data_IF_724957149921
#
_entry.id   IF_724957149921
#
_cell.length_a   1.000
_cell.length_b   1.000
_cell.length_c   1.000
_cell.angle_alpha   90.00
_cell.angle_beta   90.00
_cell.angle_gamma   90.00
#
_symmetry.space_group_name_H-M   'P 1'
#
loop_
_entity.id
_entity.type
_entity.pdbx_description
1 polymer ?
#
# COMPACT_ATOMS: atom_id res chain seq x y z
N UNK A 1 -7.58 3.00 4.03
CA UNK A 1 -7.47 3.41 2.74
C UNK A 1 -6.77 1.94 1.96
N UNK A 2 -7.22 2.06 0.89
CA UNK A 2 -7.43 0.80 -0.06
C UNK A 2 -6.73 0.93 -1.50
N UNK A 3 -5.72 0.17 -1.65
CA UNK A 3 -4.77 0.08 -2.91
C UNK A 3 -4.62 -0.90 -4.07
N UNK A 4 -4.55 -1.17 -5.24
CA UNK A 4 -4.59 -2.66 -5.54
C UNK A 4 -3.47 -2.46 -6.54
N UNK A 5 -2.67 -3.62 -7.20
CA UNK A 5 -1.76 -3.85 -7.97
C UNK A 5 -2.62 -3.69 -9.09
N UNK A 6 -1.36 -3.10 -10.17
CA UNK A 6 -2.08 -2.55 -12.05
C UNK A 6 -3.15 -3.89 -12.34
N UNK A 7 -3.91 -3.93 -12.84
CA UNK A 7 -4.67 -4.77 -13.33
C UNK A 7 -5.39 -5.86 -12.39
N UNK A 8 -5.35 -5.71 -11.16
CA UNK A 8 -5.70 -6.78 -10.40
C UNK A 8 -4.50 -7.85 -10.60
N UNK A 9 -3.14 -8.13 -10.93
CA UNK A 9 -2.42 -9.24 -11.02
C UNK A 9 -2.15 -10.15 -9.45
N UNK A 10 -3.20 -10.71 -9.49
CA UNK A 10 -3.14 -11.76 -8.24
C UNK A 10 -2.23 -12.42 -8.32
N UNK A 11 -1.53 -13.18 -9.26
CA UNK A 11 -0.28 -14.35 -9.05
C UNK A 11 0.86 -13.66 -8.74
N UNK A 12 1.33 -12.09 -9.37
CA UNK A 12 2.62 -11.63 -9.02
C UNK A 12 2.28 -11.21 -7.26
N UNK A 13 1.12 -10.57 -7.14
CA UNK A 13 1.04 -9.95 -6.32
C UNK A 13 0.98 -11.11 -4.93
N UNK A 14 0.46 -12.02 -5.14
CA UNK A 14 0.40 -13.12 -4.45
C UNK A 14 2.25 -13.60 -3.77
N UNK A 15 2.78 -13.64 -5.22
CA UNK A 15 4.36 -13.63 -4.98
C UNK A 15 5.23 -13.09 -3.86
N UNK A 16 4.75 -11.88 -3.96
CA UNK A 16 5.74 -11.20 -3.70
C UNK A 16 5.02 -10.14 -2.26
N UNK A 17 3.52 -10.66 -1.41
CA UNK A 17 3.45 -10.35 -0.83
C UNK A 17 3.64 -9.93 0.57
N UNK A 18 4.75 -10.55 0.43
CA UNK A 18 5.62 -10.84 1.94
C UNK A 18 6.54 -9.86 2.12
N UNK A 19 6.99 -9.64 1.19
CA UNK A 19 7.69 -8.38 0.99
C UNK A 19 6.80 -6.99 1.07
N UNK A 20 6.22 -7.03 0.32
CA UNK A 20 5.15 -5.75 0.29
C UNK A 20 4.34 -5.69 1.78
N UNK A 21 4.35 -6.34 2.97
CA UNK A 21 3.89 -6.09 4.23
C UNK A 21 5.24 -5.51 4.56
N UNK A 22 6.21 -6.21 4.59
CA UNK A 22 7.45 -5.95 5.26
C UNK A 22 7.92 -4.00 5.03
N UNK A 23 8.07 -4.53 3.81
CA UNK A 23 8.12 -3.17 2.86
C UNK A 23 7.07 -1.74 3.47
N UNK A 24 6.24 -2.02 3.65
CA UNK A 24 4.79 -1.34 4.03
C UNK A 24 5.06 -0.79 5.56
N UNK A 25 5.40 -1.72 6.22
CA UNK A 25 5.92 -1.78 8.20
C UNK A 25 7.07 -0.65 7.96
N UNK A 26 7.76 -0.74 7.06
CA UNK A 26 9.08 -0.25 6.98
C UNK A 26 8.54 1.55 6.91
N UNK A 27 8.08 1.56 5.46
CA UNK A 27 7.03 3.25 5.01
C UNK A 27 6.75 3.75 6.03
N UNK A 28 6.00 2.76 6.56
CA UNK A 28 4.84 3.71 7.80
C UNK A 28 5.38 4.27 8.51
N UNK A 29 6.83 3.19 9.12
CA UNK A 29 7.32 3.48 10.15
C UNK A 29 8.33 5.02 10.31
N UNK A 30 9.28 4.64 8.90
CA UNK A 30 9.55 5.91 8.46
C UNK A 30 9.06 7.52 8.31
N UNK A 31 7.34 7.23 8.21
CA UNK A 31 6.76 8.42 7.88
C UNK A 31 6.02 8.69 9.26
N UNK A 32 6.15 8.21 10.30
CA UNK A 32 5.69 8.33 11.73
C UNK A 32 3.94 8.44 11.59
N UNK A 33 3.98 7.21 10.79
CA UNK A 33 2.49 6.67 10.47
C UNK A 33 2.21 5.54 10.99
N UNK A 34 1.23 5.39 11.91
CA UNK A 34 0.87 4.08 13.02
C UNK A 34 -0.08 3.37 12.34
N UNK A 35 0.34 1.91 11.79
CA UNK A 35 -0.25 1.20 11.17
C UNK A 35 -1.36 0.62 12.81
N UNK A 36 -2.95 0.99 12.55
CA UNK A 36 -3.73 -0.07 13.57
C UNK A 36 -3.98 -1.36 12.96
N UNK A 37 -4.49 -2.07 12.05
CA UNK A 37 -4.65 -3.06 11.07
C UNK A 37 -4.40 -2.65 9.62
N UNK A 38 -4.08 -3.98 8.97
CA UNK A 38 -3.37 -3.65 8.16
C UNK A 38 -3.61 -5.78 7.61
N UNK A 39 -4.26 -5.72 6.30
CA UNK A 39 -4.70 -6.90 5.53
C UNK A 39 -4.40 -6.82 4.20
N UNK A 40 -3.48 -7.83 3.88
CA UNK A 40 -3.27 -7.74 2.31
C UNK A 40 -3.98 -9.39 1.83
N UNK A 41 -5.05 -8.36 1.36
CA UNK A 41 -5.93 -9.46 0.51
C UNK A 41 -5.88 -9.85 -1.24
N UNK A 42 -6.27 -10.78 -1.45
CA UNK A 42 -5.64 -11.95 -2.89
C UNK A 42 -5.25 -10.28 -3.95
N UNK A 43 -6.03 -9.39 -3.94
CA UNK A 43 -5.91 -8.40 -5.00
C UNK A 43 -5.37 -7.32 -4.58
N UNK A 44 -5.74 -7.04 -3.52
CA UNK A 44 -5.58 -5.38 -2.73
C UNK A 44 -5.14 -5.18 -1.36
N UNK A 45 -5.02 -4.37 -1.01
CA UNK A 45 -3.80 -3.86 0.54
C UNK A 45 -5.25 -2.91 0.97
N UNK A 46 -5.74 -3.54 2.55
CA UNK A 46 -6.47 -2.86 3.36
C UNK A 46 -5.96 -2.26 4.08
N UNK A 47 -5.80 -0.77 5.05
CA UNK A 47 -5.09 -0.78 5.81
C UNK A 47 -5.72 0.51 6.44
N UNK A 48 -5.70 0.23 7.93
CA UNK A 48 -6.41 0.96 9.02
C UNK A 48 -4.72 1.88 9.52
N UNK A 49 -5.07 3.17 9.40
CA UNK A 49 -3.43 3.89 9.66
C UNK A 49 -4.01 5.40 10.36
N UNK A 50 -3.42 5.56 11.93
CA UNK A 50 -3.24 6.39 12.48
C UNK A 50 -2.70 7.74 11.65
N UNK A 51 -2.58 8.41 10.87
CA UNK A 51 -1.62 9.93 10.07
C UNK A 51 -1.94 11.23 10.76
N UNK A 52 -0.59 11.61 11.12
CA UNK A 52 -0.37 12.72 11.40
C UNK A 52 -1.14 13.97 11.07
N UNK A 53 -1.88 14.97 12.15
CA UNK A 53 -2.36 15.78 11.51
C UNK A 53 -2.56 16.70 10.07
N UNK A 54 -0.96 16.72 10.41
CA UNK A 54 -0.35 18.34 9.57
C UNK A 54 0.38 17.42 8.24
N UNK A 55 0.15 16.02 8.31
CA UNK A 55 0.18 15.30 6.98
C UNK A 55 -0.68 15.12 6.02
N UNK A 56 -0.75 15.60 4.57
CA UNK A 56 -1.48 15.46 3.59
C UNK A 56 -1.66 14.07 2.86
N UNK A 57 -2.80 13.82 3.09
CA UNK A 57 -3.16 11.76 2.84
C UNK A 57 -2.61 11.54 1.60
N UNK A 58 -3.02 12.50 0.32
CA UNK A 58 -2.60 12.33 -1.13
C UNK A 58 -1.05 12.05 -1.14
N UNK A 59 -0.28 12.77 -0.54
CA UNK A 59 0.99 12.97 -0.57
C UNK A 59 1.85 11.49 -0.16
N UNK A 60 0.75 11.09 1.27
CA UNK A 60 1.22 10.16 2.05
C UNK A 60 1.19 8.75 1.26
N UNK A 61 -0.02 8.89 0.38
CA UNK A 61 -0.15 7.12 -0.47
C UNK A 61 0.38 7.68 -1.39
N UNK A 62 0.86 8.37 -2.62
CA UNK A 62 1.42 8.80 -3.35
C UNK A 62 3.06 8.36 -3.20
N UNK A 63 3.75 8.75 -2.12
CA UNK A 63 4.66 8.02 -1.20
C UNK A 63 4.87 6.70 -0.86
N UNK A 64 3.75 6.19 -0.69
CA UNK A 64 3.79 4.33 -0.16
C UNK A 64 3.99 3.56 -1.15
N UNK A 65 2.66 4.30 -2.13
CA UNK A 65 2.55 3.36 -3.15
C UNK A 65 4.17 3.41 -4.00
N UNK A 66 4.57 4.47 -4.45
CA UNK A 66 5.58 5.01 -5.26
C UNK A 66 7.03 4.17 -4.90
N UNK A 67 7.16 4.41 -3.33
CA UNK A 67 8.61 3.75 -2.70
C UNK A 67 8.43 2.19 -2.55
N UNK A 68 7.15 1.85 -2.36
CA UNK A 68 6.86 0.61 -2.32
C UNK A 68 7.31 -0.24 -3.83
N UNK A 69 6.40 0.32 -4.72
CA UNK A 69 6.89 -0.36 -6.09
C UNK A 69 8.31 -0.10 -6.20
N UNK A 70 9.27 1.17 -6.06
CA UNK A 70 10.47 0.79 -6.32
C UNK A 70 11.27 -0.17 -5.49
N UNK A 71 11.26 -0.44 -4.15
CA UNK A 71 11.84 -1.56 -3.09
C UNK A 71 10.99 -2.95 -3.80
N UNK A 72 9.83 -2.98 -4.53
CA UNK A 72 9.58 -4.28 -4.72
C UNK A 72 10.14 -4.40 -6.04
N UNK A 73 10.43 -3.89 -7.09
CA UNK A 73 11.27 -3.74 -8.69
C UNK A 73 12.72 -4.28 -8.02
N UNK A 74 13.51 -3.35 -7.14
CA UNK A 74 15.05 -3.44 -6.59
C UNK A 74 14.95 -5.17 -6.20
N UNK A 75 14.17 -5.49 -5.44
CA UNK A 75 14.40 -6.76 -4.67
C UNK A 75 13.94 -7.90 -5.43
N UNK A 76 13.09 -7.93 -6.66
CA UNK A 76 12.42 -8.50 -8.00
C UNK A 76 12.97 -8.36 -9.07
N UNK A 77 14.34 -8.37 -9.64
CA UNK A 77 14.43 -8.10 -10.50
C UNK A 77 14.10 -8.55 -11.61
N UNK A 78 13.43 -9.38 -11.64
CA UNK A 78 12.68 -10.13 -12.70
C UNK A 78 11.23 -9.44 -12.97
N UNK A 79 10.80 -9.16 -12.04
CA UNK A 79 9.39 -8.40 -12.19
C UNK A 79 9.68 -7.35 -13.18
N UNK A 80 10.72 -6.51 -13.42
CA UNK A 80 10.97 -5.55 -14.48
C UNK A 80 10.92 -5.32 -15.76
N UNK A 81 11.33 -6.83 -16.08
CA UNK A 81 11.52 -7.43 -17.73
C UNK A 81 9.93 -8.28 -18.14
N UNK A 82 9.41 -8.53 -17.44
CA UNK A 82 7.87 -9.00 -17.41
C UNK A 82 6.98 -8.49 -17.66
N UNK A 83 6.85 -6.89 -17.50
CA UNK A 83 6.09 -6.03 -17.33
C UNK A 83 5.83 -4.58 -18.48
N UNK A 84 7.06 -4.39 -19.08
CA UNK A 84 6.77 -3.60 -20.02
C UNK A 84 6.67 -2.14 -19.70
N UNK A 85 6.37 -1.74 -18.52
CA UNK A 85 5.80 -0.64 -17.91
C UNK A 85 6.14 -0.69 -16.39
N UNK A 86 7.05 -0.12 -15.83
CA UNK A 86 7.43 0.06 -14.39
C UNK A 86 6.03 0.44 -13.30
N UNK A 87 4.85 -0.25 -13.77
CA UNK A 87 4.40 0.47 -12.68
C UNK A 87 3.48 -0.63 -12.22
N UNK A 88 3.63 -1.03 -10.80
CA UNK A 88 3.22 -1.79 -9.98
C UNK A 88 1.55 -1.90 -9.67
N UNK A 89 1.41 -0.40 -8.81
CA UNK A 89 0.26 -0.14 -8.57
C UNK A 89 -0.95 -0.09 -9.31
N UNK A 90 -2.37 0.23 -9.24
CA UNK A 90 -3.13 0.81 -9.92
C UNK A 90 -3.06 2.97 -9.10
N UNK A 91 -3.25 3.79 -10.60
CA UNK A 91 -3.51 5.02 -10.26
C UNK A 91 -4.11 4.89 -9.02
N UNK A 92 -5.50 4.86 -9.00
CA UNK A 92 -6.25 5.14 -8.29
C UNK A 92 -6.38 4.37 -6.73
N UNK A 93 -7.13 5.40 -5.41
CA UNK A 93 -7.11 4.83 -4.71
C UNK A 93 -8.17 4.73 -3.84
N UNK A 94 -8.51 4.26 -2.55
CA UNK A 94 -9.66 4.99 -1.66
C UNK A 94 -9.37 4.93 -0.42
N UNK A 95 -9.70 6.22 0.02
CA UNK A 95 -9.57 6.54 1.57
C UNK A 95 -10.57 6.74 2.25
N UNK A 96 -11.12 6.12 3.29
CA UNK A 96 -12.02 6.69 4.72
C UNK A 96 -11.71 7.62 5.63
N UNK A 97 -12.45 8.00 6.12
CA UNK A 97 -12.12 8.67 7.67
C UNK A 97 -12.46 7.59 8.86
N UNK A 98 -11.90 7.07 9.32
CA UNK A 98 -12.34 6.41 10.79
C UNK A 98 -12.78 7.12 11.55
N UNK A 99 -13.96 7.41 12.95
CA UNK A 99 -14.09 8.07 13.55
C UNK A 99 -15.81 8.43 14.23
N UNK A 100 -16.07 7.92 15.78
CA UNK A 100 -16.95 7.81 16.26
C UNK A 100 -18.54 7.55 15.59
N UNK A 101 -17.93 5.93 15.32
CA UNK A 101 -19.58 5.33 15.44
C UNK A 101 -19.98 4.66 16.65
N UNK A 102 -19.28 4.73 17.51
CA UNK A 102 -19.32 3.88 18.88
C UNK A 102 -20.47 3.91 19.91
N UNK A 103 -21.25 4.98 18.86
CA UNK A 103 -22.65 5.05 19.89
C UNK A 103 -24.15 5.01 19.24
N UNK A 104 -24.16 3.94 18.17
CA UNK A 104 -25.21 3.20 17.66
C UNK A 104 -25.08 1.81 17.01
N UNK A 105 -25.39 1.09 18.11
CA UNK A 105 -26.38 0.09 18.02
C UNK A 105 -26.49 0.02 19.78
#
# INVERSE_FOLDING_TARGET
MVFAPKYRRKVIYKAVRKDLIEIIKKLCKEMRVKIIEGEACPDHIHLLVSIPPYMNIAQFIETLKSKSALMIFDRHANLKYQYGSRNFWCRGYFVDTVGKNAKMI
#
